data_IF_268174689842
#
_entry.id   IF_268174689842
#
_cell.length_a   1.000
_cell.length_b   1.000
_cell.length_c   1.000
_cell.angle_alpha   90.00
_cell.angle_beta   90.00
_cell.angle_gamma   90.00
#
_symmetry.space_group_name_H-M   'P 1'
#
loop_
_entity.id
_entity.type
_entity.pdbx_description
1 polymer ?
#
# COMPACT_ATOMS: atom_id res chain seq x y z
N UNK A 1 8.97 9.64 -10.47
CA UNK A 1 8.72 10.61 -8.97
C UNK A 1 9.46 9.57 -7.96
N UNK A 2 10.34 10.27 -7.66
CA UNK A 2 10.90 9.61 -6.34
C UNK A 2 10.84 9.55 -5.46
N UNK A 3 10.35 8.50 -4.32
CA UNK A 3 9.73 8.56 -3.12
C UNK A 3 9.85 9.87 -2.53
N UNK A 4 10.94 10.53 -2.38
CA UNK A 4 10.83 12.09 -1.93
C UNK A 4 10.04 12.87 -1.81
N UNK A 5 9.00 12.72 -3.03
CA UNK A 5 8.33 13.55 -3.53
C UNK A 5 6.95 13.47 -3.24
N UNK A 6 6.49 11.85 -2.79
CA UNK A 6 5.11 11.03 -2.21
C UNK A 6 5.38 11.39 -0.77
N UNK A 7 6.73 11.41 -0.22
CA UNK A 7 6.65 12.25 1.34
C UNK A 7 6.51 13.12 1.63
N UNK A 8 6.96 14.47 0.74
CA UNK A 8 6.87 15.93 1.10
C UNK A 8 5.47 16.25 0.45
N UNK A 9 4.41 15.25 -0.44
CA UNK A 9 3.58 15.89 -1.15
C UNK A 9 2.39 15.43 0.48
N UNK A 10 2.83 13.67 0.90
CA UNK A 10 1.89 13.68 2.14
C UNK A 10 2.42 14.22 2.91
N UNK A 11 3.48 15.09 3.52
CA UNK A 11 3.46 15.97 4.09
C UNK A 11 2.61 17.16 4.55
N UNK A 12 2.58 17.64 2.81
CA UNK A 12 1.96 18.93 2.63
C UNK A 12 0.46 18.60 2.80
N UNK A 13 -0.06 17.54 2.64
CA UNK A 13 -1.58 17.41 2.29
C UNK A 13 -1.82 16.78 3.71
N UNK A 14 -1.37 16.13 4.63
CA UNK A 14 -1.63 16.10 6.13
C UNK A 14 -1.39 17.73 7.15
N UNK A 15 -0.51 18.76 6.18
CA UNK A 15 -0.34 19.36 6.82
C UNK A 15 -1.67 20.74 6.54
N UNK A 16 -2.45 20.50 5.42
CA UNK A 16 -3.62 21.29 4.70
C UNK A 16 -4.90 20.08 5.03
N UNK A 17 -4.90 19.58 6.26
CA UNK A 17 -5.78 19.13 6.66
C UNK A 17 -7.55 19.06 6.16
N UNK A 18 -7.48 19.88 5.64
CA UNK A 18 -9.31 20.17 4.88
C UNK A 18 -9.38 18.77 3.92
N UNK A 19 -8.89 18.08 3.19
CA UNK A 19 -8.80 17.33 1.81
C UNK A 19 -7.91 16.33 1.53
N UNK A 20 -8.62 15.36 3.31
CA UNK A 20 -8.31 13.84 3.46
C UNK A 20 -8.49 13.13 2.05
N UNK A 21 -9.65 13.46 1.59
CA UNK A 21 -10.09 12.59 0.48
C UNK A 21 -8.96 12.47 -1.15
N UNK A 22 -8.41 13.91 -1.28
CA UNK A 22 -7.52 14.11 -1.94
C UNK A 22 -6.40 13.21 -2.01
N UNK A 23 -5.69 13.32 -0.96
CA UNK A 23 -4.86 12.69 -0.02
C UNK A 23 -4.66 11.30 -0.56
N UNK A 24 -5.78 10.68 0.40
CA UNK A 24 -6.35 9.59 0.58
C UNK A 24 -6.25 8.79 -1.33
N UNK A 25 -6.86 9.57 -2.13
CA UNK A 25 -7.30 9.49 -3.71
C UNK A 25 -5.98 9.37 -4.20
N UNK A 26 -4.71 10.16 -3.80
CA UNK A 26 -3.48 10.35 -4.60
C UNK A 26 -2.63 9.09 -3.85
N UNK A 27 -2.88 8.76 -2.84
CA UNK A 27 -1.82 7.66 -2.26
C UNK A 27 -2.13 6.29 -2.70
N UNK A 28 -3.73 6.19 -2.90
CA UNK A 28 -4.25 4.92 -3.35
C UNK A 28 -3.98 4.69 -4.98
N UNK A 29 -3.94 5.78 -5.87
CA UNK A 29 -3.06 5.68 -7.54
C UNK A 29 -1.60 4.98 -7.33
N UNK A 30 -1.02 6.23 -6.31
CA UNK A 30 0.19 5.64 -6.24
C UNK A 30 0.99 4.50 -5.67
N UNK A 31 0.40 3.80 -4.44
CA UNK A 31 0.48 2.62 -4.49
C UNK A 31 0.15 1.38 -5.57
N UNK A 32 -0.95 1.61 -6.28
CA UNK A 32 -1.54 0.99 -7.43
C UNK A 32 -0.47 0.76 -8.65
N UNK A 33 0.40 2.16 -8.55
CA UNK A 33 1.30 2.22 -9.87
C UNK A 33 2.47 2.06 -9.48
N UNK A 34 3.20 1.55 -7.85
CA UNK A 34 4.57 1.94 -8.01
C UNK A 34 4.53 0.59 -7.14
N UNK A 35 3.72 -0.94 -6.74
CA UNK A 35 3.63 -1.71 -5.66
C UNK A 35 3.82 -3.28 -6.80
N UNK A 36 4.46 -4.20 -6.82
CA UNK A 36 4.48 -5.12 -7.49
C UNK A 36 2.56 -5.94 -7.04
N UNK A 37 2.06 -6.26 -8.33
CA UNK A 37 0.44 -7.24 -8.37
C UNK A 37 0.67 -8.50 -7.19
N UNK A 38 1.65 -9.13 -6.48
CA UNK A 38 1.64 -10.01 -5.46
C UNK A 38 1.90 -8.94 -4.05
N UNK A 39 2.22 -7.88 -4.11
CA UNK A 39 1.74 -7.14 -2.78
C UNK A 39 0.61 -6.24 -2.80
N UNK A 40 0.30 -5.69 -3.48
CA UNK A 40 -1.27 -4.94 -3.75
C UNK A 40 -2.37 -5.30 -4.81
N UNK A 41 -3.28 -5.66 -4.05
CA UNK A 41 -4.68 -6.00 -4.64
C UNK A 41 -5.79 -4.51 -4.83
N UNK A 42 -5.97 -4.02 -5.86
CA UNK A 42 -6.82 -2.93 -6.04
C UNK A 42 -8.09 -2.88 -6.30
N UNK A 43 -8.96 -2.46 -5.74
CA UNK A 43 -10.46 -2.38 -5.99
C UNK A 43 -10.65 -1.28 -6.80
N UNK A 44 -11.34 -1.60 -8.26
CA UNK A 44 -11.76 -0.66 -8.97
C UNK A 44 -13.30 -0.47 -9.25
N UNK A 45 -14.11 0.78 -9.57
CA UNK A 45 -15.19 0.82 -9.88
C UNK A 45 -15.74 0.22 -10.69
N UNK A 46 -16.28 -0.74 -10.52
CA UNK A 46 -16.94 -1.75 -12.09
C UNK A 46 -17.87 -0.86 -12.47
N UNK A 47 -17.99 -1.11 -13.46
CA UNK A 47 -18.86 -0.08 -14.78
C UNK A 47 -20.78 -0.65 -14.99
N UNK A 48 -21.40 -0.51 -15.77
CA UNK A 48 -22.83 -0.87 -15.75
C UNK A 48 -22.31 -2.60 -16.55
N UNK A 49 -23.27 -3.60 -15.84
CA UNK A 49 -22.80 -4.85 -15.80
C UNK A 49 -21.51 -5.17 -15.17
N UNK A 50 -20.99 -5.07 -14.35
CA UNK A 50 -20.04 -5.36 -13.55
C UNK A 50 -18.84 -5.51 -14.20
N UNK A 51 -18.37 -4.76 -15.50
CA UNK A 51 -17.03 -5.12 -16.34
C UNK A 51 -16.23 -3.56 -15.58
N UNK A 52 -14.67 -4.18 -14.76
CA UNK A 52 -14.06 -3.10 -14.81
C UNK A 52 -13.27 -2.86 -16.53
N UNK A 53 -13.42 -1.23 -16.16
CA UNK A 53 -12.64 -0.81 -17.07
C UNK A 53 -10.69 -0.73 -17.02
N UNK A 54 -9.72 -0.40 -17.27
CA UNK A 54 -8.62 -0.66 -17.36
C UNK A 54 -8.65 1.16 -17.00
N UNK A 55 -9.28 2.08 -17.37
CA UNK A 55 -9.51 3.53 -17.04
C UNK A 55 -10.47 3.74 -16.02
N UNK A 56 -11.08 2.33 -14.98
CA UNK A 56 -11.89 2.70 -14.37
C UNK A 56 -11.36 3.28 -12.81
N UNK A 57 -11.99 4.01 -11.81
CA UNK A 57 -11.51 4.60 -10.93
C UNK A 57 -10.83 3.70 -9.96
N UNK A 58 -9.77 4.07 -9.30
CA UNK A 58 -9.27 3.14 -8.20
C UNK A 58 -10.28 3.49 -6.52
N UNK A 59 -11.14 2.39 -6.34
CA UNK A 59 -11.87 3.13 -4.96
C UNK A 59 -10.95 2.06 -3.47
N UNK A 60 -10.22 1.44 -3.91
CA UNK A 60 -9.62 0.67 -2.47
C UNK A 60 -8.37 0.04 -2.89
N UNK A 61 -6.97 -0.10 -1.90
CA UNK A 61 -6.02 -1.03 -2.24
C UNK A 61 -5.99 -1.81 -0.93
N UNK A 62 -5.15 -2.99 -1.13
CA UNK A 62 -5.18 -3.74 0.00
C UNK A 62 -3.94 -4.38 -0.23
N UNK A 63 -2.86 -3.98 0.68
CA UNK A 63 -1.51 -4.64 0.49
C UNK A 63 -1.32 -5.43 1.50
N UNK A 64 -0.60 -6.63 1.67
CA UNK A 64 -0.15 -8.08 2.40
C UNK A 64 1.20 -7.73 2.60
N UNK A 65 1.67 -7.57 3.39
CA UNK A 65 3.32 -7.47 3.68
C UNK A 65 3.73 -8.50 5.05
N UNK A 66 3.93 -9.75 5.22
CA UNK A 66 4.14 -10.42 5.76
C UNK A 66 3.10 -10.99 6.23
N UNK A 67 2.47 -10.91 7.75
CA UNK A 67 1.47 -11.02 8.58
C UNK A 67 0.14 -9.43 8.89
N UNK A 68 0.60 -8.80 7.69
CA UNK A 68 0.31 -7.69 7.90
C UNK A 68 -0.67 -7.00 7.03
N UNK A 69 -2.08 -6.84 6.60
CA UNK A 69 -3.09 -6.52 5.99
C UNK A 69 -3.11 -5.22 6.08
N UNK A 70 -2.86 -4.32 5.08
CA UNK A 70 -3.39 -3.10 4.53
C UNK A 70 -4.25 -2.34 4.06
N UNK A 71 -5.42 -1.90 4.26
CA UNK A 71 -6.50 -1.78 3.54
C UNK A 71 -7.04 -0.22 3.63
N UNK A 72 -7.09 0.24 2.18
CA UNK A 72 -7.86 1.85 2.32
C UNK A 72 -8.69 1.34 1.44
N UNK A 73 -9.62 1.69 1.60
CA UNK A 73 -11.18 2.28 0.73
C UNK A 73 -12.18 3.24 0.56
N UNK A 74 -13.02 3.34 -0.01
CA UNK A 74 -13.99 4.18 -0.32
C UNK A 74 -15.12 4.11 -1.01
N UNK A 75 -16.24 4.70 -0.81
CA UNK A 75 -17.69 4.23 -1.80
C UNK A 75 -17.54 4.97 -3.01
N UNK A 76 -17.09 6.23 -3.13
CA UNK A 76 -16.42 6.90 -4.64
C UNK A 76 -15.71 7.91 -4.93
N UNK A 77 -14.93 8.18 -5.53
CA UNK A 77 -14.09 9.43 -5.64
C UNK A 77 -14.56 10.88 -5.09
N UNK A 78 -13.65 11.29 -4.33
CA UNK A 78 -13.60 12.33 -3.70
C UNK A 78 -14.59 12.35 -2.10
N UNK A 79 -15.07 10.54 -1.84
CA UNK A 79 -15.84 10.60 -0.57
C UNK A 79 -14.62 10.18 0.44
N UNK A 80 -14.78 10.20 1.81
CA UNK A 80 -14.01 9.51 2.64
C UNK A 80 -13.55 8.41 2.92
N UNK A 81 -12.57 8.31 3.37
CA UNK A 81 -11.52 6.68 3.20
C UNK A 81 -11.82 6.57 4.76
N UNK A 82 -11.70 4.91 4.56
CA UNK A 82 -11.74 3.88 5.49
C UNK A 82 -10.34 2.97 5.64
N UNK A 83 -9.43 3.46 6.58
CA UNK A 83 -8.18 2.88 6.32
C UNK A 83 -7.76 1.84 7.42
N UNK A 84 -7.76 0.62 7.41
CA UNK A 84 -7.69 -0.52 8.49
C UNK A 84 -6.21 -1.29 8.25
N UNK A 85 -6.27 -1.19 9.55
CA UNK A 85 -4.82 -2.22 9.71
C UNK A 85 -5.53 -3.93 10.46
N UNK A 86 -4.86 -5.27 9.78
CA UNK A 86 -5.43 -6.39 9.73
C UNK A 86 -4.23 -7.16 10.02
N UNK A 87 -3.77 -7.87 11.39
CA UNK A 87 -3.30 -8.66 12.00
C UNK A 87 -3.86 -10.43 11.38
N UNK A 88 -2.48 -11.20 10.67
CA UNK A 88 -3.14 -12.46 10.06
C UNK A 88 -2.34 -13.44 10.41
N UNK A 89 -2.35 -14.57 10.81
CA UNK A 89 -1.40 -15.30 11.04
C UNK A 89 -1.84 -16.39 10.65
N UNK A 90 -1.15 -17.50 9.85
CA UNK A 90 -1.62 -19.31 9.52
C UNK A 90 -3.26 -18.91 8.60
N UNK A 91 -3.28 -18.00 7.89
CA UNK A 91 -4.98 -17.18 6.95
C UNK A 91 -6.02 -16.88 8.18
N UNK A 92 -5.78 -17.31 9.68
CA UNK A 92 -6.84 -16.59 10.48
C UNK A 92 -6.08 -14.92 11.32
N UNK A 93 -7.11 -14.38 10.71
CA UNK A 93 -7.75 -12.73 11.36
C UNK A 93 -7.01 -13.03 12.47
N UNK A 94 -5.93 -12.54 13.50
CA UNK A 94 -5.79 -12.31 14.61
C UNK A 94 -6.80 -11.30 15.32
N UNK A 95 -6.27 -9.64 14.12
CA UNK A 95 -6.74 -8.83 14.97
C UNK A 95 -7.25 -7.41 13.38
N UNK A 96 -8.20 -6.98 13.68
CA UNK A 96 -8.67 -5.74 12.35
C UNK A 96 -8.70 -4.72 13.39
N UNK A 97 -8.24 -3.57 12.92
CA UNK A 97 -8.27 -2.24 13.53
C UNK A 97 -8.98 -1.47 12.33
N UNK A 98 -9.89 -0.75 12.58
CA UNK A 98 -9.80 0.88 11.87
C UNK A 98 -8.84 2.08 12.56
N UNK A 99 -8.00 2.76 11.92
CA UNK A 99 -7.05 3.46 12.37
C UNK A 99 -7.04 4.78 11.65
N UNK A 100 -6.47 5.70 12.21
CA UNK A 100 -6.43 7.12 11.23
C UNK A 100 -5.43 7.16 10.37
N UNK A 101 -5.63 7.74 9.40
CA UNK A 101 -4.95 8.11 7.98
C UNK A 101 -3.35 8.13 8.30
N UNK A 102 -3.41 9.07 9.66
CA UNK A 102 -2.14 9.24 9.69
C UNK A 102 -1.33 7.61 10.75
N UNK A 103 -1.81 7.33 11.30
CA UNK A 103 -1.35 5.87 11.70
C UNK A 103 -1.47 5.05 10.44
N UNK A 104 -2.21 4.74 9.76
CA UNK A 104 -2.22 3.70 8.56
C UNK A 104 -0.76 3.94 7.53
N UNK A 105 -0.68 5.29 7.78
CA UNK A 105 0.46 5.61 6.68
C UNK A 105 1.94 5.03 7.32
N UNK A 106 2.09 5.59 8.35
CA UNK A 106 3.29 5.42 8.97
C UNK A 106 3.56 3.87 9.36
N UNK A 107 2.57 2.94 9.72
CA UNK A 107 2.63 1.65 9.99
C UNK A 107 3.04 0.62 8.55
N UNK A 108 2.11 1.21 7.22
CA UNK A 108 2.80 0.74 5.93
C UNK A 108 4.30 1.31 5.61
N UNK A 109 4.63 2.48 5.67
CA UNK A 109 5.66 3.17 5.58
C UNK A 109 7.37 1.82 6.17
N UNK A 110 7.04 2.26 7.87
CA UNK A 110 7.55 1.26 8.06
C UNK A 110 7.54 -0.32 7.84
N UNK A 111 6.42 -0.75 7.45
CA UNK A 111 6.54 -2.19 6.74
C UNK A 111 6.92 -2.63 5.64
N UNK A 112 6.67 -1.67 4.66
CA UNK A 112 7.89 -1.70 3.37
C UNK A 112 9.08 -1.30 3.01
N UNK A 113 9.56 -0.40 4.59
CA UNK A 113 10.84 -0.31 5.08
C UNK A 113 11.74 -1.78 5.45
N UNK A 114 10.97 -2.41 5.99
CA UNK A 114 11.00 -3.98 6.82
C UNK A 114 11.67 -4.78 5.82
N UNK A 115 10.24 -4.98 4.72
CA UNK A 115 10.12 -5.66 3.32
C UNK A 115 11.20 -5.59 2.43
N UNK A 116 11.70 -4.68 2.45
CA UNK A 116 12.80 -4.19 1.46
C UNK A 116 13.96 -3.81 2.06
N UNK A 117 14.42 -4.10 3.29
CA UNK A 117 15.65 -4.35 4.09
C UNK A 117 15.95 -6.09 4.07
N UNK A 118 14.70 -6.95 4.47
CA UNK A 118 14.64 -8.08 4.23
C UNK A 118 15.00 -8.23 2.88
N UNK A 119 14.42 -8.10 1.42
CA UNK A 119 14.55 -8.56 0.67
C UNK A 119 16.18 -8.48 -0.26
N UNK A 120 16.63 -6.96 0.14
CA UNK A 120 18.01 -6.89 0.00
C UNK A 120 19.04 -7.87 1.07
N UNK A 121 18.43 -8.29 1.89
CA UNK A 121 19.75 -9.03 2.94
C UNK A 121 19.26 -10.55 1.74
N UNK A 122 18.31 -10.95 1.33
CA UNK A 122 18.02 -12.17 0.78
C UNK A 122 18.65 -12.47 -0.49
N UNK A 123 18.42 -11.20 -1.21
CA UNK A 123 19.12 -10.61 -2.65
C UNK A 123 21.26 -10.99 -2.38
N UNK A 124 21.30 -10.85 -1.16
CA UNK A 124 23.07 -10.51 -1.33
C UNK A 124 23.23 -11.80 -0.89
N UNK A 125 22.65 -12.37 -0.11
CA UNK A 125 22.83 -13.89 0.26
C UNK A 125 22.66 -14.90 -1.17
N UNK A 126 21.92 -14.60 -1.88
CA UNK A 126 21.70 -15.54 -3.12
C UNK A 126 23.08 -14.89 -4.31
N UNK A 127 23.12 -13.59 -4.53
CA UNK A 127 24.62 -13.43 -5.00
C UNK A 127 26.02 -14.02 -4.41
N UNK A 128 25.43 -14.06 -2.88
CA UNK A 128 27.13 -14.82 -2.72
C UNK A 128 27.01 -16.04 -3.05
N UNK A 129 25.81 -17.07 -3.03
CA UNK A 129 25.73 -18.38 -3.39
C UNK A 129 25.31 -18.29 -4.76
N UNK A 130 25.44 -17.66 -5.75
CA UNK A 130 25.57 -17.85 -7.05
C UNK A 130 26.76 -17.23 -7.67
N UNK A 131 27.85 -16.48 -7.07
CA UNK A 131 28.90 -16.18 -7.36
C UNK A 131 29.85 -17.34 -7.05
N UNK A 132 30.50 -17.72 -8.07
CA UNK A 132 31.36 -19.29 -7.68
C UNK A 132 32.24 -18.51 -7.47
N UNK A 133 32.62 -18.12 -6.25
CA UNK A 133 34.38 -18.13 -6.03
C UNK A 133 35.32 -19.43 -6.07
N UNK A 134 35.78 -20.04 -7.53
CA UNK A 134 36.61 -20.49 -7.40
C UNK A 134 37.65 -20.57 -6.43
N UNK A 135 38.35 -21.21 -5.19
CA UNK A 135 39.87 -21.56 -4.78
C UNK A 135 40.67 -20.36 -4.63
#
# INVERSE_FOLDING_TARGET
>A
MSGWDLEVLAASLRRDSDDLSLYAGFLINTLSASLPAELVSVDRKSGLFGRVRDDAPVLGVTILLGDRRFTLNRTAVGQPVTSRIRHESGGVVLRTETVGMDVWSLELATALARYAQANAAASQVLRRLASPELP
#
